data_IF_329796006709
#
_entry.id   IF_329796006709
#
_cell.length_a   1.000
_cell.length_b   1.000
_cell.length_c   1.000
_cell.angle_alpha   90.00
_cell.angle_beta   90.00
_cell.angle_gamma   90.00
#
_symmetry.space_group_name_H-M   'P 1'
#
loop_
_entity.id
_entity.type
_entity.pdbx_description
1 polymer ?
#
# COMPACT_ATOMS: atom_id res chain seq x y z
N UNK A 1 28.25 -20.43 20.80
CA UNK A 1 28.23 -19.08 20.38
C UNK A 1 26.94 -18.67 19.38
N UNK A 2 25.73 -18.39 19.56
CA UNK A 2 24.60 -18.07 19.18
C UNK A 2 25.49 -16.78 18.44
N UNK A 3 25.44 -16.62 17.26
CA UNK A 3 25.83 -15.80 16.04
C UNK A 3 24.59 -14.60 16.60
N UNK A 4 24.50 -13.92 16.47
CA UNK A 4 23.49 -12.61 16.88
C UNK A 4 23.12 -11.85 15.56
N UNK A 5 22.62 -12.68 14.21
CA UNK A 5 22.86 -12.26 13.23
C UNK A 5 21.70 -11.15 13.44
N UNK A 6 22.58 -9.80 13.04
CA UNK A 6 21.58 -8.65 13.16
C UNK A 6 20.76 -8.81 11.97
N UNK A 7 18.89 -8.38 12.58
CA UNK A 7 18.01 -8.64 11.94
C UNK A 7 17.69 -7.86 10.68
N UNK A 8 17.29 -7.70 9.52
CA UNK A 8 17.14 -6.92 8.53
C UNK A 8 15.92 -6.29 8.69
N UNK A 9 15.75 -5.07 8.86
CA UNK A 9 14.88 -3.92 9.42
C UNK A 9 14.19 -4.29 8.30
N UNK A 10 12.67 -4.85 8.45
CA UNK A 10 11.44 -4.95 7.15
C UNK A 10 10.56 -4.13 7.57
N UNK A 11 9.99 -3.93 6.21
CA UNK A 11 8.79 -2.53 6.13
C UNK A 11 7.41 -2.77 6.96
N UNK A 12 7.54 -4.19 7.79
CA UNK A 12 7.00 -4.74 8.58
C UNK A 12 7.42 -3.84 10.04
N UNK A 13 8.02 -3.58 10.23
CA UNK A 13 8.87 -3.08 11.38
C UNK A 13 8.61 -1.50 11.71
N UNK A 14 8.10 -0.59 10.43
CA UNK A 14 8.36 0.44 10.79
C UNK A 14 6.71 0.89 11.00
N UNK A 15 6.60 2.31 11.33
CA UNK A 15 5.16 2.69 11.94
C UNK A 15 4.47 2.88 10.91
N UNK A 16 3.36 2.98 10.61
CA UNK A 16 1.99 3.71 9.88
C UNK A 16 2.84 4.68 8.78
N UNK A 17 3.21 6.25 9.74
CA UNK A 17 3.51 7.22 8.87
C UNK A 17 5.03 7.03 8.28
N UNK A 18 6.07 5.94 9.13
CA UNK A 18 6.88 5.42 7.87
C UNK A 18 6.61 4.81 6.55
N UNK A 19 5.84 4.08 6.67
CA UNK A 19 5.28 3.17 5.84
C UNK A 19 4.70 3.73 4.46
N UNK A 20 4.10 4.99 4.92
CA UNK A 20 3.33 6.18 4.29
C UNK A 20 4.57 6.72 3.52
N UNK A 21 5.10 7.43 4.24
CA UNK A 21 6.81 8.34 3.61
C UNK A 21 7.42 7.53 3.08
N UNK A 22 7.51 5.96 3.04
CA UNK A 22 8.36 5.18 2.08
C UNK A 22 7.66 4.72 0.93
N UNK A 23 6.28 4.61 1.04
CA UNK A 23 5.45 4.34 -0.55
C UNK A 23 5.19 5.65 -1.26
N UNK A 24 5.37 6.50 -0.62
CA UNK A 24 5.70 7.66 -1.27
C UNK A 24 6.93 8.25 -2.11
N UNK A 25 7.59 7.61 -1.82
CA UNK A 25 9.03 8.56 -1.83
C UNK A 25 9.46 8.28 -3.03
N UNK A 26 9.45 7.21 -3.62
CA UNK A 26 9.62 6.69 -5.24
C UNK A 26 9.03 6.81 -6.13
N UNK A 27 7.81 7.43 -6.12
CA UNK A 27 6.94 8.33 -6.92
C UNK A 27 7.30 10.06 -6.73
N UNK A 28 7.79 10.32 -5.59
CA UNK A 28 7.99 11.55 -5.57
C UNK A 28 9.26 11.77 -6.00
N UNK A 29 10.30 11.32 -5.65
CA UNK A 29 11.71 11.21 -6.62
C UNK A 29 11.39 11.12 -7.71
N UNK A 30 10.59 10.37 -8.88
CA UNK A 30 10.57 10.70 -9.98
C UNK A 30 9.88 11.38 -10.86
N UNK A 31 8.67 12.11 -10.23
CA UNK A 31 8.07 13.36 -9.99
C UNK A 31 8.83 14.61 -10.18
N UNK A 32 10.00 14.43 -9.32
CA UNK A 32 10.81 15.67 -9.28
C UNK A 32 11.83 15.56 -10.69
N UNK A 33 12.80 14.76 -10.08
CA UNK A 33 13.42 14.26 -12.15
C UNK A 33 12.75 15.16 -13.00
N UNK A 34 11.32 14.35 -13.57
CA UNK A 34 10.59 15.13 -14.11
C UNK A 34 10.66 16.38 -14.67
N UNK A 35 10.15 17.05 -13.04
CA UNK A 35 9.83 18.32 -13.01
C UNK A 35 11.55 19.50 -13.37
N UNK A 36 12.00 18.79 -13.18
CA UNK A 36 13.89 19.35 -12.78
C UNK A 36 14.00 19.33 -14.43
N UNK A 37 13.56 18.08 -15.50
CA UNK A 37 13.48 18.34 -16.94
C UNK A 37 12.79 19.59 -17.59
N UNK A 38 11.76 19.45 -17.13
CA UNK A 38 10.79 20.50 -18.12
C UNK A 38 11.04 21.59 -17.43
N UNK A 39 11.32 22.19 -16.40
CA UNK A 39 12.12 23.22 -16.06
C UNK A 39 13.13 24.03 -16.52
N UNK A 40 14.52 22.93 -16.89
CA UNK A 40 15.15 22.77 -17.46
C UNK A 40 14.85 23.26 -19.17
N UNK A 41 14.19 22.18 -19.83
CA UNK A 41 13.95 22.79 -21.05
C UNK A 41 12.80 24.39 -20.80
N UNK A 42 12.18 24.41 -20.16
CA UNK A 42 11.29 25.81 -20.26
C UNK A 42 12.33 26.95 -20.05
N UNK A 43 13.60 26.63 -19.26
CA UNK A 43 14.19 27.87 -18.79
C UNK A 43 15.29 28.17 -20.38
N UNK A 44 15.75 26.92 -21.02
CA UNK A 44 16.44 27.44 -22.11
C UNK A 44 15.46 27.76 -23.42
N UNK A 45 14.25 27.38 -23.50
CA UNK A 45 13.79 28.09 -24.34
C UNK A 45 12.45 28.93 -24.09
N UNK A 46 12.16 29.77 -23.07
CA UNK A 46 11.23 30.82 -22.86
C UNK A 46 12.27 31.56 -21.59
N UNK A 47 13.10 31.74 -21.92
CA UNK A 47 14.46 31.99 -20.54
C UNK A 47 13.73 33.94 -20.22
N UNK A 48 12.69 34.32 -21.03
CA UNK A 48 12.17 35.75 -20.48
C UNK A 48 10.61 35.55 -19.89
N UNK A 49 10.16 34.58 -20.32
CA UNK A 49 8.55 34.48 -20.63
C UNK A 49 8.13 34.17 -19.17
N UNK A 50 7.50 35.34 -18.50
CA UNK A 50 6.60 34.92 -17.04
C UNK A 50 5.82 33.58 -17.08
N UNK A 51 5.12 33.58 -18.26
CA UNK A 51 4.21 32.14 -18.43
C UNK A 51 4.92 31.01 -18.23
N UNK A 52 6.50 30.76 -18.34
CA UNK A 52 7.35 29.70 -17.97
C UNK A 52 7.54 29.16 -16.50
N UNK A 53 8.00 30.65 -15.48
CA UNK A 53 7.81 30.30 -14.37
C UNK A 53 6.56 29.87 -13.86
N UNK A 54 5.54 30.33 -13.97
CA UNK A 54 4.17 29.79 -13.56
C UNK A 54 3.94 28.34 -14.12
N UNK A 55 4.13 27.79 -15.45
CA UNK A 55 4.31 26.12 -15.39
C UNK A 55 5.38 25.43 -14.21
N UNK A 56 6.62 25.88 -14.52
CA UNK A 56 7.12 25.02 -13.27
C UNK A 56 6.73 24.65 -11.89
N UNK A 57 6.39 26.20 -11.28
CA UNK A 57 5.71 26.46 -10.24
C UNK A 57 4.62 25.36 -9.96
N UNK A 58 3.75 25.61 -10.73
CA UNK A 58 2.39 24.80 -11.28
C UNK A 58 2.92 22.84 -10.82
N UNK A 59 4.39 22.46 -11.52
CA UNK A 59 4.26 21.56 -11.56
C UNK A 59 5.21 20.81 -10.16
N UNK A 60 5.87 21.93 -9.68
CA UNK A 60 6.14 21.67 -8.38
C UNK A 60 5.15 22.04 -7.34
N UNK A 61 3.89 22.41 -7.46
CA UNK A 61 2.58 22.04 -6.35
C UNK A 61 2.06 20.82 -6.35
N UNK A 62 1.52 20.10 -7.90
CA UNK A 62 1.48 19.08 -8.22
C UNK A 62 2.10 17.59 -7.59
N UNK A 63 3.49 18.04 -7.43
CA UNK A 63 4.51 16.91 -6.69
C UNK A 63 3.93 16.52 -5.85
N UNK A 64 3.49 16.90 -4.93
CA UNK A 64 3.52 16.36 -3.65
C UNK A 64 2.01 15.50 -3.66
N UNK A 65 0.60 16.00 -3.93
CA UNK A 65 -0.51 15.29 -3.56
C UNK A 65 0.04 14.08 -5.06
N UNK A 66 0.53 13.95 -6.60
CA UNK A 66 0.66 13.44 -7.09
C UNK A 66 1.52 11.87 -6.51
N UNK A 67 2.22 12.17 -5.81
CA UNK A 67 3.60 11.55 -5.15
C UNK A 67 2.67 10.53 -3.98
N UNK A 68 2.24 11.14 -3.23
CA UNK A 68 1.32 10.98 -1.90
C UNK A 68 0.02 10.37 -2.20
N UNK A 69 -0.71 11.18 -2.53
CA UNK A 69 -2.22 10.73 -3.08
C UNK A 69 -2.99 9.49 -2.47
N UNK A 70 -1.87 8.64 -3.51
CA UNK A 70 -2.15 7.07 -3.63
C UNK A 70 -1.50 6.51 -2.16
N UNK A 71 -0.85 6.64 -1.10
CA UNK A 71 -0.07 6.58 -0.34
C UNK A 71 -1.53 7.12 0.79
N UNK A 72 -1.14 8.42 1.10
CA UNK A 72 -2.97 8.81 1.85
C UNK A 72 -4.04 7.75 2.05
N UNK A 73 -4.87 7.96 0.82
CA UNK A 73 -5.66 6.65 0.74
C UNK A 73 -5.60 5.49 1.61
N UNK A 74 -4.09 4.74 1.32
CA UNK A 74 -3.94 3.49 2.03
C UNK A 74 -4.19 3.91 3.58
N UNK A 75 -3.45 4.96 3.69
CA UNK A 75 -3.44 5.22 5.42
C UNK A 75 -4.68 5.61 5.94
N UNK A 76 -5.53 6.07 5.24
CA UNK A 76 -6.66 5.83 5.67
C UNK A 76 -7.41 5.10 6.13
N UNK A 77 -7.72 4.26 5.02
CA UNK A 77 -7.61 2.40 5.04
C UNK A 77 -7.82 2.06 6.00
N UNK A 78 -6.15 2.37 6.37
CA UNK A 78 -5.57 1.33 7.87
C UNK A 78 -5.68 2.10 8.87
N UNK A 79 -6.12 3.77 8.91
CA UNK A 79 -6.82 3.91 10.23
C UNK A 79 -8.54 3.68 10.59
N UNK A 80 -9.00 3.93 9.46
CA UNK A 80 -10.20 2.98 9.73
C UNK A 80 -10.80 1.63 9.91
N UNK A 81 -9.88 1.08 9.74
CA UNK A 81 -9.79 -0.21 10.29
C UNK A 81 -8.99 -0.60 11.53
N UNK A 82 -8.29 0.08 12.24
CA UNK A 82 -7.74 0.67 13.62
C UNK A 82 -8.53 1.22 14.43
N UNK A 83 -9.57 1.59 13.79
CA UNK A 83 -10.66 2.90 14.77
C UNK A 83 -12.02 1.42 14.56
N UNK A 84 -12.21 0.63 13.91
CA UNK A 84 -13.17 0.10 14.21
C UNK A 84 -13.15 -1.55 14.84
N UNK A 85 -11.53 -1.80 14.72
CA UNK A 85 -11.60 -3.16 15.28
C UNK A 85 -10.75 -2.91 17.19
N UNK A 86 -11.02 -1.59 17.53
CA UNK A 86 -9.49 -1.23 18.81
C UNK A 86 -7.88 -1.56 18.44
N UNK A 87 -8.08 -1.87 17.80
CA UNK A 87 -6.54 -2.58 17.08
C UNK A 87 -5.64 -1.59 16.65
N UNK A 88 -4.28 -1.21 17.08
CA UNK A 88 -3.76 -0.21 16.21
C UNK A 88 -2.61 -0.91 15.80
N UNK A 89 -1.83 -0.51 14.27
CA UNK A 89 -0.88 -1.05 14.10
C UNK A 89 0.76 -0.66 15.05
N UNK A 90 0.54 0.36 15.84
CA UNK A 90 1.41 0.46 16.62
C UNK A 90 2.04 -0.78 17.81
N UNK A 91 0.70 -1.49 18.42
CA UNK A 91 0.57 -2.10 19.35
C UNK A 91 0.64 -3.86 19.14
N UNK A 92 1.18 -3.90 18.03
CA UNK A 92 1.58 -5.15 17.57
C UNK A 92 2.78 -5.98 17.80
N UNK A 93 2.40 -6.83 18.31
CA UNK A 93 3.42 -7.88 18.96
C UNK A 93 4.02 -8.99 18.53
N UNK A 94 3.66 -9.25 16.87
CA UNK A 94 3.97 -10.32 15.91
C UNK A 94 4.61 -10.56 14.81
N UNK A 95 5.60 -9.24 14.97
CA UNK A 95 7.04 -9.06 14.19
C UNK A 95 8.19 -10.13 14.00
N UNK A 96 8.29 -10.63 15.07
CA UNK A 96 9.19 -12.03 15.00
C UNK A 96 8.35 -13.35 14.64
N UNK A 97 6.97 -12.95 14.04
CA UNK A 97 6.39 -14.31 13.60
C UNK A 97 6.39 -14.61 11.81
N UNK A 98 6.43 -15.23 11.02
CA UNK A 98 6.27 -15.70 10.09
C UNK A 98 4.98 -14.96 9.39
N UNK A 99 5.28 -14.87 8.25
CA UNK A 99 4.02 -13.57 7.34
C UNK A 99 2.91 -14.22 7.81
N UNK A 100 2.74 -15.72 7.26
CA UNK A 100 1.75 -16.26 7.92
C UNK A 100 0.62 -16.51 8.66
N UNK A 101 1.50 -16.01 10.13
CA UNK A 101 1.18 -16.00 11.86
C UNK A 101 1.42 -14.51 12.01
N UNK A 102 1.40 -13.78 11.13
CA UNK A 102 1.02 -12.64 11.77
C UNK A 102 -0.56 -11.94 11.66
N UNK A 103 -0.95 -10.94 12.29
CA UNK A 103 -2.37 -11.00 12.49
C UNK A 103 -2.81 -9.62 11.66
N UNK A 104 -1.32 -9.28 11.19
CA UNK A 104 -1.88 -7.46 9.93
C UNK A 104 -0.43 -8.06 8.51
N UNK A 105 -1.74 -8.07 7.93
CA UNK A 105 -0.65 -8.22 6.35
C UNK A 105 -0.35 -7.03 5.74
N UNK A 106 0.57 -6.84 5.08
CA UNK A 106 1.35 -5.82 4.43
C UNK A 106 1.93 -5.75 3.80
N UNK A 107 1.61 -5.32 2.53
CA UNK A 107 2.40 -5.08 0.94
C UNK A 107 2.14 -3.77 0.51
N UNK A 108 3.31 -3.75 -0.65
CA UNK A 108 2.99 -2.52 -1.27
C UNK A 108 3.13 -2.93 -2.40
N UNK A 109 1.87 -1.85 -2.94
CA UNK A 109 1.48 -2.05 -4.53
C UNK A 109 1.22 -0.85 -5.09
N UNK A 110 1.34 -0.72 -6.42
CA UNK A 110 1.20 0.39 -7.24
C UNK A 110 1.59 1.87 -6.62
N UNK A 111 2.78 1.84 -5.68
CA UNK A 111 2.58 3.55 -5.16
C UNK A 111 2.26 3.89 -4.05
N UNK A 112 1.22 2.81 -3.19
CA UNK A 112 0.57 2.80 -2.58
C UNK A 112 0.95 1.26 -1.22
N UNK A 113 0.29 1.40 0.08
CA UNK A 113 0.35 -0.12 0.42
C UNK A 113 -0.97 -0.37 0.86
N UNK A 114 -1.35 -1.88 1.06
CA UNK A 114 -2.34 -2.71 1.59
C UNK A 114 -2.07 -2.66 2.96
N UNK A 115 -2.79 -2.54 3.83
CA UNK A 115 -2.80 -3.04 5.46
C UNK A 115 -4.00 -3.70 5.64
N UNK A 116 -3.62 -4.65 6.11
CA UNK A 116 -5.36 -5.20 6.51
C UNK A 116 -5.33 -6.31 8.06
N UNK A 117 -5.84 -6.12 8.75
CA UNK A 117 -5.90 -6.78 9.64
C UNK A 117 -7.08 -8.03 9.75
N UNK A 118 -6.70 -9.14 10.13
CA UNK A 118 -7.45 -10.46 10.00
C UNK A 118 -8.83 -10.20 10.37
N UNK A 119 -8.40 -9.60 11.82
CA UNK A 119 -10.49 -10.21 12.22
C UNK A 119 -10.46 -9.03 11.53
N UNK A 120 -10.33 -8.32 10.98
CA UNK A 120 -11.70 -6.98 9.80
C UNK A 120 -12.28 -7.73 8.83
N UNK A 121 -11.83 -9.16 8.67
CA UNK A 121 -12.33 -9.96 7.42
C UNK A 121 -13.32 -10.76 8.38
N UNK A 122 -14.14 -11.26 8.06
CA UNK A 122 -15.05 -12.39 8.07
C UNK A 122 -15.36 -13.02 7.30
N UNK A 123 -14.70 -12.89 6.51
CA UNK A 123 -14.55 -14.13 5.20
C UNK A 123 -14.28 -13.91 4.05
N UNK A 124 -13.92 -14.05 2.74
CA UNK A 124 -13.11 -14.18 1.45
C UNK A 124 -14.55 -14.25 0.79
N UNK A 125 -15.02 -13.39 -0.26
CA UNK A 125 -16.22 -14.83 -1.39
C UNK A 125 -15.87 -14.88 -2.23
N UNK A 126 -14.56 -14.43 -2.79
CA UNK A 126 -13.85 -14.86 -3.82
C UNK A 126 -13.10 -13.65 -4.27
N UNK A 127 -12.28 -14.46 -5.66
CA UNK A 127 -11.68 -13.17 -6.38
C UNK A 127 -12.18 -12.97 -8.26
N UNK A 128 -12.34 -11.71 -8.91
CA UNK A 128 -12.46 -11.44 -9.95
C UNK A 128 -11.23 -10.67 -10.50
N UNK A 129 -11.25 -10.63 -11.77
CA UNK A 129 -10.64 -9.82 -12.75
C UNK A 129 -10.91 -9.06 -13.44
N UNK A 130 -10.75 -7.71 -13.48
CA UNK A 130 -11.57 -6.89 -13.86
C UNK A 130 -10.15 -6.21 -15.30
N UNK A 131 -10.02 -6.13 -16.55
CA UNK A 131 -9.64 -5.69 -17.32
C UNK A 131 -9.61 -4.25 -17.25
N UNK A 132 -8.79 -2.65 -16.77
CA UNK A 132 -8.82 -2.04 -17.46
C UNK A 132 -8.16 -1.36 -18.41
N UNK A 133 -9.44 -0.75 -19.43
CA UNK A 133 -8.79 -0.21 -20.69
C UNK A 133 -9.01 1.32 -20.11
N UNK A 134 -7.30 1.45 -20.08
CA UNK A 134 -6.67 2.96 -20.50
C UNK A 134 -6.63 3.30 -21.93
N UNK A 135 -6.89 4.80 -22.43
CA UNK A 135 -6.84 5.41 -23.43
C UNK A 135 -6.08 4.73 -24.44
N UNK A 136 -4.42 4.30 -23.42
CA UNK A 136 -3.28 3.56 -24.27
C UNK A 136 -3.04 2.05 -23.70
N UNK A 137 -3.59 1.93 -22.71
CA UNK A 137 -3.00 0.97 -22.30
C UNK A 137 -3.95 -0.05 -21.72
N UNK A 138 -4.04 -1.51 -21.74
CA UNK A 138 -4.89 -2.75 -21.61
C UNK A 138 -4.33 -3.20 -20.70
N UNK A 139 -4.95 -3.42 -19.04
CA UNK A 139 -4.11 -4.01 -17.59
C UNK A 139 -5.42 -4.76 -17.16
N UNK A 140 -4.23 -6.02 -16.60
CA UNK A 140 -5.56 -6.59 -15.72
C UNK A 140 -5.35 -5.96 -14.44
N UNK A 141 -6.46 -6.23 -14.16
CA UNK A 141 -6.55 -6.13 -12.00
C UNK A 141 -7.44 -6.95 -11.40
N UNK A 142 -6.64 -7.14 -10.05
CA UNK A 142 -7.08 -8.16 -9.46
C UNK A 142 -7.63 -7.65 -8.25
N UNK A 143 -8.88 -8.31 -7.73
CA UNK A 143 -9.84 -7.91 -6.72
C UNK A 143 -9.54 -9.19 -6.24
N UNK A 144 -9.36 -8.77 -4.59
CA UNK A 144 -9.67 -9.93 -3.36
C UNK A 144 -11.50 -9.51 -2.85
N UNK A 145 -12.59 -9.79 -3.06
CA UNK A 145 -13.65 -9.81 -2.85
C UNK A 145 -14.04 -10.56 -1.13
N UNK A 146 -14.02 -9.64 -0.49
CA UNK A 146 -14.37 -9.93 0.95
C UNK A 146 -15.72 -9.52 1.88
N UNK A 147 -16.15 -9.91 2.71
CA UNK A 147 -16.61 -9.82 4.01
C UNK A 147 -16.61 -8.90 4.85
N UNK A 148 -16.50 -7.95 5.39
CA UNK A 148 -16.23 -7.36 6.59
C UNK A 148 -16.75 -7.39 7.61
N UNK A 149 -16.01 -7.31 9.18
CA UNK A 149 -17.15 -7.19 10.58
C UNK A 149 -18.37 -6.92 10.46
N UNK A 150 -18.86 -5.60 9.30
CA UNK A 150 -19.97 -5.40 9.55
C UNK A 150 -20.86 -6.08 8.59
N UNK A 151 -20.26 -7.24 8.17
CA UNK A 151 -21.12 -8.00 6.96
C UNK A 151 -21.14 -7.17 5.67
N UNK A 152 -20.51 -6.78 5.50
CA UNK A 152 -20.49 -5.70 4.38
C UNK A 152 -19.63 -6.23 2.88
N UNK A 153 -19.65 -6.44 1.85
CA UNK A 153 -18.84 -6.63 0.64
C UNK A 153 -18.02 -5.81 0.57
N UNK A 154 -16.69 -6.11 0.38
CA UNK A 154 -15.45 -4.92 0.31
C UNK A 154 -14.79 -5.52 -1.21
N UNK A 155 -14.37 -4.59 -1.48
CA UNK A 155 -12.83 -5.77 -2.86
C UNK A 155 -11.91 -4.72 -2.39
N UNK A 156 -10.49 -5.77 -2.26
CA UNK A 156 -9.46 -5.08 -2.21
C UNK A 156 -8.55 -5.32 -3.47
N UNK A 157 -8.43 -4.57 -4.44
CA UNK A 157 -7.64 -4.46 -5.43
C UNK A 157 -6.18 -4.59 -5.64
N UNK A 158 -5.48 -5.35 -6.32
CA UNK A 158 -4.28 -5.38 -6.77
C UNK A 158 -3.49 -5.34 -8.06
N UNK A 159 -2.14 -5.40 -8.02
CA UNK A 159 -1.91 -5.17 -9.46
C UNK A 159 -1.51 -6.44 -10.34
N UNK A 160 -1.74 -7.62 -9.56
CA UNK A 160 -0.87 -8.81 -10.16
C UNK A 160 -1.70 -10.01 -9.09
N UNK A 161 -1.99 -11.42 -9.89
CA UNK A 161 -2.61 -12.34 -9.30
C UNK A 161 -1.55 -13.08 -8.18
N UNK A 162 -0.51 -12.18 -8.64
CA UNK A 162 0.43 -13.09 -7.22
C UNK A 162 0.14 -12.51 -5.57
N UNK A 163 0.05 -11.01 -5.85
CA UNK A 163 -0.07 -10.12 -4.58
C UNK A 163 -1.59 -10.76 -4.26
N UNK A 164 -2.62 -11.11 -4.81
CA UNK A 164 -3.83 -11.22 -4.75
C UNK A 164 -4.08 -12.48 -4.30
N UNK A 165 -2.82 -13.33 -4.61
CA UNK A 165 -3.14 -14.93 -4.05
C UNK A 165 -2.46 -14.89 -2.95
N UNK A 166 -1.06 -14.36 -2.57
CA UNK A 166 -0.69 -13.76 -1.36
C UNK A 166 -1.31 -13.48 -0.25
N UNK A 167 -2.54 -12.66 -0.47
CA UNK A 167 -2.99 -12.04 0.16
C UNK A 167 -4.12 -12.76 0.89
N UNK A 168 -4.58 -14.09 0.10
CA UNK A 168 -5.68 -15.18 0.32
C UNK A 168 -5.12 -16.15 1.13
N UNK A 169 -3.68 -16.90 0.81
CA UNK A 169 -3.16 -17.61 1.25
C UNK A 169 -2.86 -17.20 3.01
N UNK A 170 -2.13 -15.77 3.08
CA UNK A 170 -2.02 -15.66 4.15
C UNK A 170 -3.19 -15.58 4.94
N UNK A 171 -4.44 -15.17 4.60
CA UNK A 171 -5.73 -15.22 5.38
C UNK A 171 -5.71 -16.73 5.59
N UNK A 172 -6.05 -17.61 4.74
CA UNK A 172 -6.24 -19.06 4.90
C UNK A 172 -5.44 -19.52 6.02
N UNK A 173 -4.00 -19.53 5.66
CA UNK A 173 -3.11 -20.45 6.52
C UNK A 173 -3.44 -19.44 8.49
N UNK A 174 -3.43 -18.30 8.51
CA UNK A 174 -3.63 -17.56 9.47
C UNK A 174 -5.01 -18.30 10.26
N UNK A 175 -6.01 -18.32 9.78
CA UNK A 175 -7.22 -18.57 10.24
C UNK A 175 -6.80 -20.26 10.61
N UNK A 176 -6.28 -20.92 10.14
CA UNK A 176 -5.80 -22.33 10.05
C UNK A 176 -5.34 -22.75 11.50
N UNK A 177 -3.91 -21.66 11.56
CA UNK A 177 -3.26 -21.60 12.55
C UNK A 177 -3.94 -21.52 13.92
N UNK A 178 -4.81 -20.50 13.82
CA UNK A 178 -5.79 -20.16 15.19
C UNK A 178 -6.68 -21.14 15.40
N UNK A 179 -7.62 -21.56 14.58
CA UNK A 179 -8.01 -22.74 15.35
C UNK A 179 -7.53 -24.33 15.67
N UNK A 180 -6.47 -24.43 15.36
CA UNK A 180 -5.54 -25.15 16.43
C UNK A 180 -4.90 -24.49 17.46
N UNK A 181 -4.98 -23.53 17.55
CA UNK A 181 -4.12 -22.80 18.69
C UNK A 181 -5.38 -22.97 20.15
N UNK A 182 -6.67 -22.91 19.82
CA UNK A 182 -7.89 -23.11 20.50
C UNK A 182 -8.42 -24.59 20.96
N UNK A 183 -7.47 -25.65 20.35
CA UNK A 183 -8.26 -26.99 20.98
C UNK A 183 -6.08 -27.37 21.44
N UNK A 184 -5.78 -26.40 22.07
CA UNK A 184 -4.34 -27.01 22.93
C UNK A 184 -4.80 -25.96 23.70
#
# INVERSE_FOLDING_TARGET
MKSSGKREKTIYDDSLTGIFLRSGLTMFIIMLIICIIIGGIVLVYRRSDPEGIKIILFCLILVVPCSYGIPLFSLFKAWEQERRLGIYWKDRTDHDRPEWERDWYLTCDRGGFILCHRNFIRRIVGSQVETEIAEHARGKVYYVVYEDIDGKTRKMKFSSDSLASEFQNWYKKCNKWRSRKRHL
#
